data_IF_008963844070
#
_entry.id   IF_008963844070
#
_cell.length_a   1.000
_cell.length_b   1.000
_cell.length_c   1.000
_cell.angle_alpha   90.00
_cell.angle_beta   90.00
_cell.angle_gamma   90.00
#
_symmetry.space_group_name_H-M   'P 1'
#
loop_
_entity.id
_entity.type
_entity.pdbx_description
1 polymer ?
#
# COMPACT_ATOMS: atom_id res chain seq x y z
N UNK A 1 26.10 -39.51 47.53
CA UNK A 1 26.02 -38.47 46.60
C UNK A 1 26.02 -37.29 47.21
N UNK A 2 27.28 -36.48 47.32
CA UNK A 2 27.08 -34.89 48.27
C UNK A 2 26.12 -33.82 47.49
N UNK A 3 25.24 -33.18 47.70
CA UNK A 3 25.07 -31.91 47.26
C UNK A 3 25.56 -31.31 46.16
N UNK A 4 26.54 -31.00 46.48
CA UNK A 4 27.83 -30.47 45.29
C UNK A 4 27.60 -31.16 44.00
N UNK A 5 27.88 -32.47 43.90
CA UNK A 5 27.71 -33.25 43.02
C UNK A 5 26.41 -33.15 42.15
N UNK A 6 25.64 -32.95 43.05
CA UNK A 6 23.88 -32.60 42.56
C UNK A 6 23.89 -31.11 41.62
N UNK A 7 23.72 -30.31 42.21
CA UNK A 7 24.42 -28.93 41.64
C UNK A 7 25.55 -28.79 40.47
N UNK A 8 26.77 -29.47 40.16
CA UNK A 8 27.08 -29.71 39.37
C UNK A 8 26.84 -30.55 38.01
N UNK A 9 25.95 -31.30 38.47
CA UNK A 9 25.19 -32.46 37.42
C UNK A 9 24.37 -31.53 36.81
N UNK A 10 23.08 -30.24 37.67
CA UNK A 10 22.36 -29.17 36.92
C UNK A 10 22.83 -28.63 36.22
N UNK A 11 24.41 -28.01 36.31
CA UNK A 11 25.10 -26.96 35.73
C UNK A 11 25.32 -27.83 34.46
N UNK A 12 25.77 -28.74 34.58
CA UNK A 12 26.19 -29.08 33.17
C UNK A 12 24.85 -29.43 32.34
N UNK A 13 23.98 -29.99 32.79
CA UNK A 13 22.77 -30.25 31.89
C UNK A 13 22.32 -29.11 31.56
N UNK A 14 22.08 -27.71 32.11
CA UNK A 14 21.55 -26.53 31.74
C UNK A 14 22.88 -25.85 30.61
N UNK A 15 24.04 -25.97 30.71
CA UNK A 15 24.68 -25.98 29.78
C UNK A 15 24.52 -26.48 28.41
N UNK A 16 24.56 -28.11 28.10
CA UNK A 16 23.50 -28.67 27.12
C UNK A 16 22.90 -27.99 26.75
N UNK A 17 21.38 -27.79 28.13
CA UNK A 17 19.87 -27.02 26.90
C UNK A 17 20.24 -25.87 25.97
N UNK A 18 21.79 -25.11 26.75
CA UNK A 18 21.76 -23.85 26.46
C UNK A 18 22.38 -23.89 24.59
N UNK A 19 23.33 -24.69 24.83
CA UNK A 19 24.06 -24.81 23.54
C UNK A 19 23.04 -25.70 22.27
N UNK A 20 22.31 -26.66 23.04
CA UNK A 20 21.58 -27.08 21.76
C UNK A 20 20.36 -26.35 21.24
N UNK A 21 19.64 -25.37 22.33
CA UNK A 21 18.87 -24.01 21.87
C UNK A 21 19.87 -23.44 21.38
N UNK A 22 20.73 -22.79 21.27
CA UNK A 22 21.14 -22.28 20.26
C UNK A 22 21.69 -22.70 18.57
N UNK A 23 21.76 -24.14 19.01
CA UNK A 23 22.30 -24.53 17.08
C UNK A 23 21.10 -24.48 16.84
N UNK A 24 19.92 -25.42 17.37
CA UNK A 24 18.36 -25.11 17.14
C UNK A 24 17.58 -24.48 16.50
N UNK A 25 17.92 -23.37 17.09
CA UNK A 25 17.41 -21.54 16.79
C UNK A 25 18.17 -21.31 15.55
N UNK A 26 19.37 -21.20 15.23
CA UNK A 26 20.39 -21.27 14.00
C UNK A 26 20.14 -21.93 13.28
N UNK A 27 19.47 -23.12 12.99
CA UNK A 27 18.75 -23.67 12.18
C UNK A 27 17.35 -23.30 11.81
N UNK A 28 16.97 -23.23 12.89
CA UNK A 28 15.71 -22.83 12.57
C UNK A 28 15.64 -21.42 11.45
N UNK A 29 16.23 -20.61 12.29
CA UNK A 29 16.66 -18.95 11.30
C UNK A 29 17.09 -19.51 10.18
N UNK A 30 17.59 -20.43 9.90
CA UNK A 30 18.06 -20.73 8.59
C UNK A 30 16.83 -21.78 7.65
N UNK A 31 15.97 -22.37 8.00
CA UNK A 31 15.04 -22.67 7.25
C UNK A 31 13.77 -21.92 7.52
N UNK A 32 13.37 -20.83 7.84
CA UNK A 32 12.57 -19.79 7.82
C UNK A 32 13.31 -18.68 6.96
N UNK A 33 13.88 -18.73 6.73
CA UNK A 33 15.27 -17.68 5.56
C UNK A 33 14.52 -18.38 4.21
N UNK A 34 14.78 -19.48 4.15
CA UNK A 34 15.00 -20.63 2.99
C UNK A 34 13.35 -20.40 2.86
N UNK A 35 12.44 -20.99 3.87
CA UNK A 35 11.10 -20.66 3.70
C UNK A 35 10.66 -19.36 3.03
N UNK A 36 10.99 -18.58 3.53
CA UNK A 36 10.45 -17.12 3.32
C UNK A 36 11.59 -17.02 1.36
N UNK A 37 12.14 -17.22 1.23
CA UNK A 37 12.77 -17.22 -0.13
C UNK A 37 12.01 -18.04 -1.08
N UNK A 38 11.69 -18.95 -1.13
CA UNK A 38 10.61 -19.91 -1.70
C UNK A 38 9.15 -19.52 -1.74
N UNK A 39 8.94 -18.67 -0.58
CA UNK A 39 7.27 -18.33 -0.29
C UNK A 39 7.64 -16.97 -1.89
N UNK A 40 8.51 -16.39 -1.61
CA UNK A 40 9.00 -15.00 -2.52
C UNK A 40 8.84 -15.78 -4.23
N UNK A 41 9.71 -17.02 -4.42
CA UNK A 41 9.92 -16.84 -5.29
C UNK A 41 7.73 -17.52 -6.17
N UNK A 42 7.39 -18.33 -5.28
CA UNK A 42 6.16 -19.20 -5.32
C UNK A 42 5.15 -17.42 -5.91
N UNK A 43 5.67 -16.66 -5.16
CA UNK A 43 4.65 -15.33 -5.65
C UNK A 43 5.01 -14.86 -6.44
N UNK A 44 6.14 -14.93 -7.10
CA UNK A 44 6.28 -13.99 -8.32
C UNK A 44 5.91 -14.92 -9.07
N UNK A 45 5.96 -15.88 -8.92
CA UNK A 45 5.17 -16.86 -10.68
C UNK A 45 3.58 -16.65 -10.77
N UNK A 46 3.16 -16.74 -9.40
CA UNK A 46 1.48 -16.99 -9.47
C UNK A 46 0.68 -15.09 -9.05
N UNK A 47 1.87 -14.48 -8.99
CA UNK A 47 1.02 -12.93 -9.50
C UNK A 47 1.61 -12.80 -10.99
N UNK A 48 0.15 -12.49 -11.69
CA UNK A 48 0.43 -12.84 -13.29
C UNK A 48 1.13 -11.03 -13.50
N UNK A 49 0.48 -10.20 -12.66
CA UNK A 49 0.80 -8.53 -12.83
C UNK A 49 2.25 -8.62 -13.01
N UNK A 50 2.85 -9.43 -11.78
CA UNK A 50 4.27 -9.16 -11.57
C UNK A 50 5.13 -9.69 -12.05
N UNK A 51 4.78 -10.24 -13.66
CA UNK A 51 5.68 -11.02 -15.01
C UNK A 51 5.00 -9.90 -16.19
N UNK A 52 4.28 -8.74 -16.50
CA UNK A 52 3.99 -8.00 -16.78
C UNK A 52 4.47 -6.34 -16.97
N UNK A 53 5.32 -6.18 -17.87
CA UNK A 53 6.10 -4.46 -17.51
C UNK A 53 5.12 -4.05 -17.23
N UNK A 54 6.19 -2.89 -16.56
CA UNK A 54 5.20 -2.16 -15.88
C UNK A 54 4.50 -1.09 -16.72
N UNK A 55 4.50 -1.01 -17.47
CA UNK A 55 3.83 0.13 -18.74
C UNK A 55 2.27 -1.13 -19.05
N UNK A 56 2.51 -2.18 -19.22
CA UNK A 56 1.19 -2.90 -19.11
C UNK A 56 0.43 -2.66 -18.13
N UNK A 57 0.85 -3.41 -16.37
CA UNK A 57 0.19 -3.10 -15.57
C UNK A 57 -0.30 -1.51 -15.44
N UNK A 58 0.27 -0.86 -15.60
CA UNK A 58 -0.25 0.87 -14.95
C UNK A 58 -1.36 1.08 -16.24
N UNK A 59 -1.48 0.52 -17.60
CA UNK A 59 -2.19 0.70 -18.36
C UNK A 59 -3.50 -0.56 -17.90
N UNK A 60 -3.51 -1.24 -17.39
CA UNK A 60 -4.43 -2.47 -17.43
C UNK A 60 -4.95 -1.74 -15.22
N UNK A 61 -4.03 -0.86 -14.77
CA UNK A 61 -4.66 -0.16 -13.57
C UNK A 61 -5.41 0.78 -14.15
N UNK A 62 -5.38 1.67 -15.10
CA UNK A 62 -6.20 2.91 -15.63
C UNK A 62 -7.28 2.74 -15.64
N UNK A 63 -7.39 1.55 -16.54
CA UNK A 63 -8.64 0.54 -17.09
C UNK A 63 -9.63 0.11 -15.61
N UNK A 64 -9.07 0.34 -14.70
CA UNK A 64 -10.12 -0.51 -13.38
C UNK A 64 -10.79 1.22 -13.21
N UNK A 65 -10.27 2.42 -13.37
CA UNK A 65 -10.62 3.44 -12.91
C UNK A 65 -12.21 3.68 -13.00
N UNK A 66 -13.22 3.95 -11.93
CA UNK A 66 -14.88 4.20 -12.36
C UNK A 66 -14.80 5.11 -13.19
N UNK A 67 -14.39 5.43 -14.77
CA UNK A 67 -14.41 6.89 -15.11
C UNK A 67 -15.75 6.55 -15.86
N UNK A 68 -16.57 5.15 -16.10
CA UNK A 68 -17.86 4.98 -17.08
C UNK A 68 -18.89 6.04 -16.52
N UNK A 69 -19.88 6.69 -17.12
CA UNK A 69 -20.75 7.03 -17.68
C UNK A 69 -21.88 6.58 -16.08
N UNK A 70 -21.54 5.35 -15.24
CA UNK A 70 -22.67 4.56 -14.25
C UNK A 70 -21.91 5.77 -13.00
N UNK A 71 -21.20 6.49 -13.08
CA UNK A 71 -20.53 6.97 -11.83
C UNK A 71 -21.03 8.54 -12.06
N UNK A 72 -22.15 8.99 -10.59
CA UNK A 72 -22.74 10.65 -10.95
C UNK A 72 -21.61 11.55 -11.31
N UNK A 73 -20.55 11.54 -10.92
CA UNK A 73 -19.52 12.37 -11.04
C UNK A 73 -18.27 12.19 -12.23
N UNK A 74 -18.15 10.92 -13.16
CA UNK A 74 -17.50 10.77 -14.02
C UNK A 74 -15.68 10.85 -13.47
N UNK A 75 -15.73 10.60 -12.16
CA UNK A 75 -14.31 10.42 -11.24
C UNK A 75 -14.68 9.93 -10.39
N UNK A 76 -13.27 9.27 -9.73
CA UNK A 76 -13.46 8.39 -8.75
C UNK A 76 -13.48 9.02 -7.53
N UNK A 77 -14.28 8.19 -6.41
CA UNK A 77 -14.66 8.62 -4.97
C UNK A 77 -13.24 7.98 -4.34
N UNK A 78 -12.55 8.89 -3.40
CA UNK A 78 -12.13 8.02 -2.02
C UNK A 78 -12.57 6.96 -1.39
N UNK A 79 -12.33 5.96 -1.81
CA UNK A 79 -12.83 4.34 -1.27
C UNK A 79 -12.10 3.18 -1.35
N UNK A 80 -12.09 2.25 0.21
CA UNK A 80 -11.01 1.07 -0.54
C UNK A 80 -11.29 0.44 -1.38
N UNK A 81 -12.71 0.74 -1.67
CA UNK A 81 -13.20 -0.67 -2.63
C UNK A 81 -13.04 0.08 -3.76
N UNK A 82 -12.59 1.60 -3.98
CA UNK A 82 -12.62 1.84 -5.73
C UNK A 82 -11.39 2.02 -5.98
N UNK A 83 -11.03 2.41 -7.53
CA UNK A 83 -9.56 2.39 -7.76
C UNK A 83 -9.33 3.97 -7.30
N UNK A 84 -8.24 4.84 -7.35
CA UNK A 84 -7.32 4.00 -7.58
C UNK A 84 -6.57 3.32 -6.12
N UNK A 85 -7.85 3.36 -5.04
CA UNK A 85 -7.20 3.34 -3.46
C UNK A 85 -7.26 1.38 -3.57
N UNK A 86 -8.43 1.23 -3.88
CA UNK A 86 -8.58 -0.67 -4.36
C UNK A 86 -7.36 -1.32 -4.52
N UNK A 87 -6.63 -0.99 -5.75
CA UNK A 87 -5.08 -1.08 -5.83
C UNK A 87 -4.42 -1.10 -5.32
N UNK A 88 -4.28 -0.65 -4.03
CA UNK A 88 -3.34 -0.66 -2.74
C UNK A 88 -3.42 -1.74 -1.62
N UNK A 89 -4.64 -2.01 -1.64
CA UNK A 89 -5.20 -3.02 -0.71
C UNK A 89 -4.53 -4.81 -1.27
N UNK A 90 -4.20 -5.13 -2.52
CA UNK A 90 -4.16 -6.47 -3.03
C UNK A 90 -2.75 -7.18 -2.78
N UNK A 91 -1.73 -6.32 -3.43
CA UNK A 91 -0.27 -6.58 -2.91
C UNK A 91 0.59 -5.96 -2.68
N UNK A 92 1.98 -6.00 -2.55
CA UNK A 92 2.78 -5.29 -2.36
C UNK A 92 3.25 -4.70 -3.48
N UNK A 93 3.54 -5.32 -4.51
CA UNK A 93 3.60 -5.27 -6.36
C UNK A 93 2.69 -4.57 -6.55
N UNK A 94 0.96 -4.84 -6.50
CA UNK A 94 0.13 -3.68 -6.75
C UNK A 94 0.28 -2.55 -6.42
N UNK A 95 0.43 -2.44 -4.90
CA UNK A 95 0.57 -1.02 -4.25
C UNK A 95 1.66 -0.13 -5.03
N UNK A 96 3.05 -0.87 -5.21
CA UNK A 96 3.65 -0.12 -5.78
C UNK A 96 3.74 0.27 -6.87
N UNK A 97 3.56 -0.33 -8.05
CA UNK A 97 2.81 0.15 -9.18
C UNK A 97 1.96 1.18 -9.50
N UNK A 98 0.74 0.94 -8.28
CA UNK A 98 -0.06 1.98 -8.52
C UNK A 98 0.36 3.53 -7.93
N UNK A 99 1.32 3.37 -6.97
CA UNK A 99 2.15 4.30 -6.11
C UNK A 99 2.48 5.36 -6.92
N UNK A 100 3.28 4.39 -8.19
CA UNK A 100 4.19 4.57 -9.05
C UNK A 100 3.58 5.26 -10.66
N UNK A 101 2.47 5.15 -10.25
CA UNK A 101 1.35 5.47 -11.83
C UNK A 101 0.27 7.20 -11.48
N UNK A 102 1.56 8.23 -11.59
CA UNK A 102 0.59 9.25 -11.62
C UNK A 102 -0.93 9.44 -12.04
N UNK A 103 -0.87 9.62 -13.27
CA UNK A 103 -2.54 9.19 -14.16
C UNK A 103 -3.29 8.46 -13.53
N UNK A 104 -3.25 7.42 -12.30
CA UNK A 104 -4.29 6.95 -11.64
C UNK A 104 -4.88 8.46 -10.45
N UNK A 105 -4.27 8.99 -9.93
CA UNK A 105 -4.43 9.79 -9.15
C UNK A 105 -4.45 11.29 -9.74
N UNK A 106 -4.61 11.37 -10.78
CA UNK A 106 -5.13 12.84 -12.06
C UNK A 106 -6.30 13.14 -11.52
N UNK A 107 -7.60 12.60 -10.97
CA UNK A 107 -8.90 12.68 -11.16
C UNK A 107 -8.98 11.94 -9.59
N UNK A 108 -10.10 13.28 -8.29
CA UNK A 108 -10.72 12.83 -7.73
C UNK A 108 -12.18 13.61 -7.57
N UNK A 109 -13.31 12.73 -7.01
CA UNK A 109 -14.49 13.63 -6.75
C UNK A 109 -14.89 13.32 -5.01
N UNK A 110 -14.47 14.68 -4.90
CA UNK A 110 -15.00 15.15 -3.58
C UNK A 110 -16.25 15.32 -2.64
N UNK A 111 -16.89 14.55 -2.16
CA UNK A 111 -18.09 14.61 -1.71
C UNK A 111 -18.31 15.42 -0.12
N UNK A 112 -18.94 16.34 0.78
CA UNK A 112 -19.26 17.10 1.62
C UNK A 112 -20.34 16.77 1.94
N UNK A 113 -20.69 16.44 3.38
CA UNK A 113 -19.27 16.54 4.40
C UNK A 113 -18.75 15.56 4.15
N UNK A 114 -17.23 15.70 4.68
CA UNK A 114 -16.12 14.38 4.52
C UNK A 114 -15.68 14.12 5.68
N UNK A 115 -15.05 12.70 5.92
CA UNK A 115 -14.65 12.56 7.18
C UNK A 115 -13.51 13.24 7.71
N UNK A 116 -13.18 13.28 9.19
CA UNK A 116 -11.80 13.90 9.79
C UNK A 116 -10.82 13.41 9.45
N UNK A 117 -9.99 14.27 8.97
CA UNK A 117 -8.49 13.47 8.54
C UNK A 117 -8.60 13.00 7.19
N UNK A 118 -10.05 13.55 5.64
CA UNK A 118 -9.40 13.91 4.91
C UNK A 118 -8.55 14.31 4.23
N UNK A 119 -8.19 15.60 4.71
CA UNK A 119 -8.10 16.73 4.24
C UNK A 119 -5.78 15.75 4.11
N UNK A 120 -5.26 15.25 4.59
CA UNK A 120 -4.41 14.39 4.58
C UNK A 120 -4.07 12.71 3.46
N UNK A 121 -5.29 12.73 3.34
CA UNK A 121 -5.94 11.80 1.76
C UNK A 121 -5.87 12.68 0.85
N UNK A 122 -6.03 13.93 0.60
CA UNK A 122 -6.66 14.77 0.12
C UNK A 122 -5.01 15.34 -0.42
N UNK A 123 -4.56 15.43 0.40
CA UNK A 123 -2.54 16.15 0.20
C UNK A 123 -2.08 14.81 -0.62
N UNK A 124 -2.40 13.55 0.01
CA UNK A 124 -1.65 12.38 -0.58
C UNK A 124 -1.92 11.99 -2.07
N UNK A 125 -3.19 12.42 -2.13
CA UNK A 125 -3.48 11.90 -3.48
C UNK A 125 -3.32 12.84 -4.68
N UNK A 126 -3.07 14.15 -4.16
CA UNK A 126 -2.54 15.70 -4.92
C UNK A 126 -0.93 15.40 -5.71
N UNK A 127 -0.58 15.03 -3.97
CA UNK A 127 1.14 14.54 -4.27
C UNK A 127 1.08 13.48 -5.37
N UNK A 128 0.60 12.32 -5.16
CA UNK A 128 0.80 11.40 -6.15
C UNK A 128 0.39 12.04 -7.65
N UNK A 129 -0.87 12.69 -8.45
CA UNK A 129 -0.60 13.05 -9.43
C UNK A 129 0.57 13.37 -10.03
N UNK A 130 1.16 14.19 -9.12
CA UNK A 130 2.92 14.55 -10.22
C UNK A 130 2.51 16.44 -10.54
N UNK A 131 2.95 15.84 -12.37
CA UNK A 131 2.28 16.74 -13.20
C UNK A 131 1.28 16.51 -14.40
N UNK A 132 0.54 15.53 -13.69
CA UNK A 132 -0.59 15.17 -14.54
C UNK A 132 -2.02 16.26 -14.85
N UNK A 133 -2.51 16.79 -15.55
CA UNK A 133 -3.57 17.05 -15.62
C UNK A 133 -4.64 16.37 -14.47
N UNK A 134 -4.57 17.48 -13.72
CA UNK A 134 -6.13 17.03 -12.14
C UNK A 134 -7.01 17.86 -12.86
N UNK A 135 -8.31 16.88 -12.11
CA UNK A 135 -9.31 16.65 -12.74
C UNK A 135 -10.40 16.45 -11.27
N UNK A 136 -10.74 17.61 -10.92
CA UNK A 136 -11.61 17.91 -9.39
C UNK A 136 -12.65 17.91 -9.61
N UNK A 137 -13.89 16.87 -8.89
CA UNK A 137 -15.21 17.21 -9.17
C UNK A 137 -15.72 17.28 -7.42
N UNK A 138 -16.10 18.92 -6.94
CA UNK A 138 -16.96 19.09 -5.62
C UNK A 138 -18.24 18.46 -5.64
N UNK A 139 -18.90 18.16 -4.86
CA UNK A 139 -20.51 17.50 -4.45
C UNK A 139 -20.57 18.12 -3.08
N UNK A 140 -21.48 18.96 -2.97
CA UNK A 140 -21.95 19.60 -2.01
C UNK A 140 -20.97 20.94 -1.44
N UNK A 141 -21.17 21.70 -0.17
CA UNK A 141 -20.99 22.85 0.61
C UNK A 141 -19.20 22.44 0.97
N UNK A 142 -18.50 23.08 -0.01
CA UNK A 142 -17.35 22.99 0.12
C UNK A 142 -16.40 23.47 1.08
N UNK A 143 -15.35 23.35 1.73
CA UNK A 143 -14.61 24.10 3.09
C UNK A 143 -13.63 24.79 2.63
N UNK A 144 -13.10 25.66 3.55
CA UNK A 144 -12.07 26.69 2.88
C UNK A 144 -11.04 26.03 3.75
N UNK A 145 -10.69 24.80 3.92
CA UNK A 145 -9.38 23.86 3.89
C UNK A 145 -9.21 23.04 2.78
N UNK A 146 -10.33 21.92 2.11
CA UNK A 146 -10.19 21.98 0.89
C UNK A 146 -9.62 22.46 -0.34
N UNK A 147 -10.18 23.72 -0.43
CA UNK A 147 -9.70 24.84 -1.05
C UNK A 147 -8.67 25.34 -1.11
N UNK A 148 -7.86 25.19 0.26
CA UNK A 148 -6.46 25.73 0.55
C UNK A 148 -5.62 24.59 -0.22
N UNK A 149 -5.75 23.72 0.41
CA UNK A 149 -5.09 21.82 -0.27
C UNK A 149 -5.16 21.73 -1.85
N UNK A 150 -5.91 22.45 -2.84
CA UNK A 150 -6.45 22.05 -4.13
C UNK A 150 -5.57 23.35 -4.63
N UNK A 151 -5.57 24.81 -3.84
CA UNK A 151 -5.03 25.79 -4.69
C UNK A 151 -3.75 26.08 -4.38
N UNK A 152 -3.27 25.09 -3.32
CA UNK A 152 -1.57 24.50 -3.71
C UNK A 152 -0.64 24.27 -4.44
N UNK A 153 -1.83 23.17 -5.58
CA UNK A 153 -1.57 22.26 -6.41
C UNK A 153 -2.23 22.87 -7.80
N UNK A 154 -2.63 24.16 -7.92
CA UNK A 154 -3.42 24.59 -9.11
C UNK A 154 -2.27 24.92 -10.31
N UNK A 155 -1.26 25.09 -10.34
CA UNK A 155 -0.65 24.63 -11.49
C UNK A 155 -1.02 23.27 -12.15
N UNK A 156 -0.96 22.41 -12.05
CA UNK A 156 -1.62 21.17 -12.49
C UNK A 156 -2.92 21.34 -12.83
N UNK A 157 -3.74 21.82 -12.61
CA UNK A 157 -5.19 22.10 -12.54
C UNK A 157 -5.64 22.03 -13.83
N UNK A 158 -6.26 21.26 -14.33
CA UNK A 158 -6.99 21.06 -15.96
C UNK A 158 -8.22 21.03 -16.06
N UNK A 159 -8.98 20.90 -15.11
CA UNK A 159 -10.33 21.26 -15.19
C UNK A 159 -10.67 21.20 -13.48
N UNK A 160 -11.88 21.98 -12.79
CA UNK A 160 -12.68 22.34 -11.48
C UNK A 160 -14.16 21.94 -12.08
N UNK A 161 -14.51 20.92 -11.57
CA UNK A 161 -15.89 21.23 -11.76
C UNK A 161 -16.78 20.91 -10.28
N UNK A 162 -17.51 22.49 -10.67
CA UNK A 162 -18.46 22.89 -9.17
C UNK A 162 -19.56 21.67 -8.98
#
# INVERSE_FOLDING_TARGET
>A
MSAQAIEAQIDQISLEIERRTEVFMAEMSKLESSKRLLQRQLNAVRDPIARLPLEISSEIFLLCLPLRPEFPSGHPRPHAHIAPLLLLNVCHTWTNIALSTPALWASISIGFPHPTGFECLLEGWLRRSGCHPLQISLRGACTSRVTSAILEHSAQLQSLRL
#
